data_IF_468951747752
#
_entry.id   IF_468951747752
#
_cell.length_a   1.000
_cell.length_b   1.000
_cell.length_c   1.000
_cell.angle_alpha   90.00
_cell.angle_beta   90.00
_cell.angle_gamma   90.00
#
_symmetry.space_group_name_H-M   'P 1'
#
loop_
_entity.id
_entity.type
_entity.pdbx_description
1 polymer ?
#
# COMPACT_ATOMS: atom_id res chain seq x y z
N UNK A 1 26.41 37.95 -1.92
CA UNK A 1 25.96 37.48 -1.69
C UNK A 1 25.48 36.74 -1.99
N UNK A 2 25.18 36.76 -1.97
CA UNK A 2 24.92 35.45 -1.58
C UNK A 2 24.01 34.55 -1.63
N UNK A 3 23.81 34.07 -1.97
CA UNK A 3 23.36 33.44 -2.13
C UNK A 3 23.11 32.49 -2.47
N UNK A 4 22.70 32.04 -2.06
CA UNK A 4 22.06 31.32 -2.09
C UNK A 4 21.33 30.67 -2.29
N UNK A 5 21.49 30.07 -1.99
CA UNK A 5 21.00 29.58 -1.83
C UNK A 5 20.05 28.44 -2.67
N UNK A 6 20.40 28.68 -2.13
CA UNK A 6 19.72 27.58 -2.49
C UNK A 6 19.34 27.27 -2.92
N UNK A 7 18.90 26.50 -2.55
CA UNK A 7 18.40 25.86 -2.70
C UNK A 7 17.98 25.00 -2.97
N UNK A 8 17.68 24.46 -2.74
CA UNK A 8 17.26 23.84 -3.01
C UNK A 8 16.75 22.90 -3.14
N UNK A 9 16.75 21.93 -2.97
CA UNK A 9 16.18 21.70 -4.12
C UNK A 9 15.38 20.86 -3.01
N UNK A 10 15.34 20.82 -3.25
CA UNK A 10 15.02 19.90 -2.95
C UNK A 10 14.49 18.78 -3.78
N UNK A 11 14.00 18.41 -4.37
CA UNK A 11 14.35 17.24 -4.94
C UNK A 11 14.41 16.19 -4.19
N UNK A 12 14.42 16.34 -3.22
CA UNK A 12 14.47 15.33 -1.78
C UNK A 12 14.13 14.14 -2.41
N UNK A 13 14.12 13.15 -2.18
CA UNK A 13 13.59 12.24 -2.50
C UNK A 13 12.59 11.30 -1.53
N UNK A 14 11.24 11.61 -1.94
CA UNK A 14 10.56 11.68 -0.62
C UNK A 14 10.67 10.17 0.32
N UNK A 15 11.10 9.34 -0.42
CA UNK A 15 11.08 7.79 0.75
C UNK A 15 12.35 8.37 1.31
N UNK A 16 13.34 9.09 1.59
CA UNK A 16 14.24 9.72 2.36
C UNK A 16 14.13 10.27 3.37
N UNK A 17 12.76 10.57 3.41
CA UNK A 17 12.43 11.76 4.25
C UNK A 17 11.10 11.13 4.76
N UNK A 18 10.98 10.16 5.01
CA UNK A 18 9.62 9.56 5.64
C UNK A 18 9.08 10.03 6.83
N UNK A 19 8.40 10.39 7.93
CA UNK A 19 7.90 10.44 8.81
C UNK A 19 8.49 9.54 9.79
N UNK A 20 8.72 10.18 10.84
CA UNK A 20 9.27 9.49 12.10
C UNK A 20 8.16 9.08 13.39
N UNK A 21 7.16 10.18 13.20
CA UNK A 21 6.09 10.08 14.30
C UNK A 21 4.38 9.95 13.82
N UNK A 22 4.05 9.79 14.44
CA UNK A 22 2.70 10.30 13.93
C UNK A 22 1.91 11.26 13.43
N UNK A 23 2.34 12.60 14.17
CA UNK A 23 2.53 13.70 13.56
C UNK A 23 2.43 14.07 12.38
N UNK A 24 4.25 13.61 12.07
CA UNK A 24 4.61 13.72 10.43
C UNK A 24 3.28 13.15 9.46
N UNK A 25 3.27 11.82 10.23
CA UNK A 25 2.21 10.94 9.29
C UNK A 25 0.82 12.18 8.25
N UNK A 26 0.39 12.07 9.89
CA UNK A 26 -0.83 12.75 9.58
C UNK A 26 -0.24 14.20 8.70
N UNK A 27 0.90 15.17 9.20
CA UNK A 27 0.46 16.06 8.07
C UNK A 27 0.93 15.99 6.46
N UNK A 28 1.34 14.29 6.33
CA UNK A 28 1.50 14.31 5.09
C UNK A 28 0.92 13.55 4.22
N UNK A 29 -0.13 12.47 5.06
CA UNK A 29 -1.31 12.10 4.38
C UNK A 29 -2.73 12.55 4.18
N UNK A 30 -3.63 12.80 3.48
CA UNK A 30 -4.92 12.99 4.12
C UNK A 30 -5.65 12.12 4.85
N UNK A 31 -6.93 12.61 5.62
CA UNK A 31 -7.52 12.09 6.71
C UNK A 31 -7.89 10.59 6.41
N UNK A 32 -8.52 10.41 5.25
CA UNK A 32 -8.40 9.13 5.38
C UNK A 32 -7.34 7.84 4.75
N UNK A 33 -6.14 8.60 4.35
CA UNK A 33 -4.66 8.16 4.28
C UNK A 33 -4.65 7.44 5.45
N UNK A 34 -3.95 8.57 5.99
CA UNK A 34 -4.13 8.44 7.81
C UNK A 34 -4.70 7.26 7.88
N UNK A 35 -6.21 7.52 8.34
CA UNK A 35 -7.08 6.55 8.86
C UNK A 35 -6.69 4.95 8.59
N UNK A 36 -6.26 4.74 7.37
CA UNK A 36 -6.29 3.54 6.57
C UNK A 36 -4.26 2.87 6.84
N UNK A 37 -3.59 3.51 6.39
CA UNK A 37 -2.12 3.29 6.34
C UNK A 37 -1.48 3.42 7.59
N UNK A 38 -2.50 4.39 8.94
CA UNK A 38 -1.31 4.70 9.41
C UNK A 38 -2.38 3.85 11.32
N UNK A 39 -3.95 4.04 11.17
CA UNK A 39 -4.61 3.76 11.73
C UNK A 39 -5.23 2.04 11.44
N UNK A 40 -4.54 1.51 10.47
CA UNK A 40 -5.13 -0.04 10.45
C UNK A 40 -6.51 0.07 9.78
N UNK A 41 -7.34 1.02 8.89
CA UNK A 41 -8.79 1.49 8.74
C UNK A 41 -9.05 0.16 7.59
N UNK A 42 -10.05 0.71 7.09
CA UNK A 42 -10.81 -0.61 6.12
C UNK A 42 -11.23 0.31 5.15
N UNK A 43 -11.00 0.63 3.82
CA UNK A 43 -12.03 1.24 3.34
C UNK A 43 -13.19 0.31 2.62
N UNK A 44 -14.38 1.18 2.24
CA UNK A 44 -15.62 0.71 1.99
C UNK A 44 -15.55 -0.17 0.99
N UNK A 45 -16.24 -1.98 0.75
CA UNK A 45 -15.74 -2.16 -0.10
C UNK A 45 -16.34 -2.02 -1.58
N UNK A 46 -16.00 -1.96 -2.50
CA UNK A 46 -16.61 -2.07 -4.15
C UNK A 46 -16.30 -0.60 -4.12
N UNK A 47 -15.43 0.21 -3.41
CA UNK A 47 -15.63 1.92 -3.55
C UNK A 47 -14.17 2.32 -4.43
N UNK A 48 -13.01 1.27 -4.00
CA UNK A 48 -11.51 1.82 -4.41
C UNK A 48 -11.25 2.20 -5.79
N UNK A 49 -10.29 3.28 -6.47
CA UNK A 49 -10.87 3.54 -7.31
C UNK A 49 -9.38 2.71 -7.95
N UNK A 50 -8.81 2.02 -7.29
CA UNK A 50 -7.98 0.63 -8.45
C UNK A 50 -8.83 -0.58 -8.27
N UNK A 51 -9.93 -0.83 -7.94
CA UNK A 51 -10.50 -1.91 -8.45
C UNK A 51 -10.66 -2.62 -9.45
N UNK A 52 -11.31 -1.62 -10.39
CA UNK A 52 -11.84 -2.17 -11.63
C UNK A 52 -10.62 -1.57 -12.51
N UNK A 53 -9.31 -1.17 -11.86
CA UNK A 53 -7.95 -0.33 -13.07
C UNK A 53 -7.14 -1.72 -13.47
N UNK A 54 -7.24 -1.43 -14.79
CA UNK A 54 -6.48 -2.48 -15.57
C UNK A 54 -5.58 -1.67 -16.37
N UNK A 55 -4.70 -0.83 -16.07
CA UNK A 55 -3.29 -0.40 -17.09
C UNK A 55 -2.27 -0.92 -15.78
N UNK A 56 -1.81 -0.86 -16.92
CA UNK A 56 -0.40 -1.92 -16.93
C UNK A 56 0.77 -0.94 -16.41
N UNK A 57 1.47 -1.24 -15.13
CA UNK A 57 2.20 -0.72 -14.12
C UNK A 57 2.74 -0.95 -12.68
N UNK A 58 2.88 -0.25 -12.06
CA UNK A 58 3.15 -0.58 -10.73
C UNK A 58 2.23 -0.19 -9.49
N UNK A 59 1.57 -1.04 -8.74
CA UNK A 59 0.99 -0.29 -7.44
C UNK A 59 2.26 0.06 -6.42
N UNK A 60 2.44 1.13 -5.79
CA UNK A 60 2.90 1.54 -4.89
C UNK A 60 2.59 1.73 -3.75
N UNK A 61 3.30 1.54 -2.76
CA UNK A 61 2.62 2.25 -1.37
C UNK A 61 2.48 4.26 -1.03
N UNK A 62 0.98 4.37 -0.76
CA UNK A 62 0.88 5.30 -0.88
C UNK A 62 1.63 6.31 0.06
N UNK A 63 2.31 5.21 1.24
CA UNK A 63 3.13 6.32 2.28
C UNK A 63 4.53 6.49 1.47
N UNK A 64 4.77 5.80 1.49
CA UNK A 64 6.62 5.91 0.85
C UNK A 64 7.38 5.65 -0.54
N UNK A 65 5.90 5.18 -1.29
CA UNK A 65 6.55 5.24 -2.72
C UNK A 65 7.07 3.69 -3.26
N UNK A 66 6.94 2.65 -2.18
CA UNK A 66 7.78 1.72 -2.43
C UNK A 66 6.88 1.00 -3.41
N UNK A 67 7.70 0.25 -4.71
CA UNK A 67 6.81 -0.72 -5.62
C UNK A 67 6.05 -2.18 -4.61
N UNK A 68 5.02 -2.09 -4.48
CA UNK A 68 4.53 -3.59 -4.40
C UNK A 68 4.00 -4.26 -4.85
N UNK A 69 2.99 -4.22 -6.15
CA UNK A 69 2.96 -5.15 -6.58
C UNK A 69 2.56 -4.41 -8.26
N UNK A 70 3.03 -5.74 -9.04
CA UNK A 70 2.79 -5.55 -10.46
C UNK A 70 1.27 -5.64 -11.25
N UNK A 71 0.78 -5.05 -12.01
CA UNK A 71 -0.37 -5.06 -12.95
C UNK A 71 -0.66 -6.61 -13.66
N UNK A 72 0.70 -7.10 -13.88
CA UNK A 72 -0.02 -8.75 -14.27
C UNK A 72 -0.37 -9.61 -13.05
N UNK A 73 0.10 -9.26 -11.48
CA UNK A 73 -0.48 -9.71 -10.23
C UNK A 73 -2.04 -9.93 -10.32
N UNK A 74 -2.93 -8.78 -10.66
CA UNK A 74 -3.70 -8.16 -10.37
C UNK A 74 -4.40 -8.96 -11.03
N UNK A 75 -5.84 -9.44 -10.15
CA UNK A 75 -7.13 -10.37 -10.38
C UNK A 75 -8.31 -9.61 -9.84
N UNK A 76 -9.70 -10.48 -10.39
CA UNK A 76 -10.68 -9.72 -9.66
C UNK A 76 -10.85 -11.12 -8.93
N UNK A 77 -11.31 -10.55 -7.78
CA UNK A 77 -11.21 -11.60 -6.73
C UNK A 77 -12.97 -11.79 -6.56
N UNK A 78 -13.58 -10.54 -6.53
CA UNK A 78 -15.43 -9.83 -6.42
C UNK A 78 -15.19 -10.17 -5.13
N UNK A 79 -14.10 -9.74 -4.43
CA UNK A 79 -14.16 -9.49 -2.71
C UNK A 79 -14.39 -8.24 -2.62
N UNK A 80 -14.47 -7.37 -2.88
CA UNK A 80 -14.52 -6.10 -3.02
C UNK A 80 -13.53 -4.99 -2.95
N UNK A 81 -12.21 -5.57 -3.17
CA UNK A 81 -10.72 -4.67 -3.03
C UNK A 81 -10.36 -4.80 -3.91
N UNK A 82 -9.15 -3.93 -4.15
CA UNK A 82 -8.14 -4.81 -5.55
C UNK A 82 -7.41 -6.09 -4.70
N UNK A 83 -7.52 -7.15 -5.92
CA UNK A 83 -6.43 -8.39 -5.35
C UNK A 83 -5.22 -8.65 -6.11
N UNK A 84 -4.14 -9.75 -5.31
CA UNK A 84 -2.99 -9.96 -6.27
C UNK A 84 -2.69 -11.34 -5.59
N UNK A 85 -2.02 -11.42 -6.30
CA UNK A 85 -1.81 -13.00 -6.24
C UNK A 85 -0.27 -13.00 -5.90
N UNK A 86 0.81 -12.21 -6.23
CA UNK A 86 1.97 -11.89 -5.27
C UNK A 86 3.07 -10.78 -4.90
N UNK A 87 3.53 -10.65 -4.44
CA UNK A 87 4.25 -9.52 -4.26
C UNK A 87 5.04 -9.24 -5.44
N UNK A 88 5.31 -8.37 -5.55
CA UNK A 88 6.44 -7.60 -7.02
C UNK A 88 7.99 -8.45 -6.68
N UNK A 89 8.26 -8.62 -5.63
CA UNK A 89 9.25 -9.29 -5.05
C UNK A 89 9.52 -9.45 -3.25
N UNK A 90 9.99 -10.83 -3.08
CA UNK A 90 10.51 -11.29 -1.70
C UNK A 90 10.65 -9.62 -1.29
N UNK A 91 9.72 -9.39 0.70
CA UNK A 91 10.24 -8.79 1.11
C UNK A 91 9.42 -7.26 1.18
N UNK A 92 9.40 -7.11 0.24
CA UNK A 92 8.31 -5.87 -0.18
C UNK A 92 7.13 -6.00 1.08
N UNK A 93 6.58 -7.09 1.18
CA UNK A 93 5.84 -6.85 2.21
C UNK A 93 5.91 -8.14 3.77
N UNK A 94 5.43 -7.08 4.50
CA UNK A 94 5.56 -7.79 6.09
C UNK A 94 3.94 -8.20 6.02
N UNK A 95 4.07 -9.56 6.88
CA UNK A 95 2.69 -10.07 7.78
C UNK A 95 2.94 -10.11 9.05
N UNK A 96 1.86 -10.19 9.30
CA UNK A 96 1.62 -10.36 10.58
C UNK A 96 0.49 -11.05 11.24
N UNK A 97 -0.13 -12.11 12.25
CA UNK A 97 -0.96 -12.27 12.48
C UNK A 97 -1.89 -10.97 13.23
N UNK A 98 -3.32 -11.26 12.80
CA UNK A 98 -4.46 -10.44 13.22
C UNK A 98 -5.15 -11.44 13.69
N UNK A 99 -5.94 -11.08 14.95
CA UNK A 99 -6.90 -11.95 15.70
C UNK A 99 -7.98 -10.68 15.99
N UNK A 100 -7.87 -9.73 15.72
CA UNK A 100 -9.04 -8.50 15.75
C UNK A 100 -10.27 -9.16 15.51
N UNK A 101 -11.25 -8.81 15.86
CA UNK A 101 -12.49 -9.32 15.31
C UNK A 101 -13.29 -10.39 15.77
N UNK A 102 -12.14 -11.33 16.63
CA UNK A 102 -12.65 -12.90 16.50
C UNK A 102 -12.30 -13.79 15.67
N UNK A 103 -11.47 -13.12 14.16
CA UNK A 103 -10.90 -13.82 13.08
C UNK A 103 -9.20 -13.97 13.18
N UNK A 104 -8.81 -14.97 12.50
CA UNK A 104 -7.80 -15.51 12.60
C UNK A 104 -7.27 -14.81 10.74
N UNK A 105 -6.59 -13.54 10.58
CA UNK A 105 -6.28 -13.89 9.59
C UNK A 105 -4.63 -13.08 9.47
N UNK A 106 -4.19 -12.74 8.18
CA UNK A 106 -2.45 -12.28 8.29
C UNK A 106 -2.59 -11.10 8.21
N UNK A 107 -2.41 -9.82 8.64
CA UNK A 107 -2.04 -8.54 8.20
C UNK A 107 -1.31 -8.45 7.02
N UNK A 108 -1.06 -7.29 6.03
CA UNK A 108 -0.22 -7.01 5.62
C UNK A 108 0.40 -5.45 5.52
N UNK A 109 1.64 -5.12 5.33
CA UNK A 109 1.90 -3.84 6.00
C UNK A 109 3.82 -3.53 4.78
N UNK A 110 3.25 -1.96 4.40
CA UNK A 110 4.62 -2.09 4.03
C UNK A 110 6.05 -2.55 4.36
N UNK A 111 6.59 -3.05 3.75
CA UNK A 111 8.11 -3.50 4.84
C UNK A 111 8.89 -2.20 5.29
N UNK A 112 8.43 -1.29 4.30
CA UNK A 112 9.52 -0.45 4.48
C UNK A 112 8.94 1.11 5.17
N UNK A 113 7.96 1.54 5.46
CA UNK A 113 7.24 2.53 5.90
C UNK A 113 6.20 1.80 7.49
N UNK A 114 5.73 0.48 7.27
CA UNK A 114 5.00 -0.19 7.86
C UNK A 114 3.15 0.14 7.78
N UNK A 115 3.12 0.78 6.82
CA UNK A 115 1.72 0.85 6.27
C UNK A 115 0.92 -0.32 6.13
N UNK A 116 -0.33 -0.21 7.04
CA UNK A 116 -1.64 -1.24 6.68
C UNK A 116 -1.57 -1.16 5.31
N UNK A 117 -1.52 -2.44 4.70
CA UNK A 117 -1.97 -2.46 3.12
C UNK A 117 -3.82 -3.49 3.22
N UNK A 118 -3.28 -4.24 4.16
CA UNK A 118 -5.16 -5.24 3.98
C UNK A 118 -4.37 -6.59 4.55
N UNK A 119 -5.09 -7.86 3.85
CA UNK A 119 -4.65 -9.02 4.66
C UNK A 119 -3.96 -9.63 3.46
N UNK A 120 -3.68 -10.76 3.58
CA UNK A 120 -3.46 -11.97 2.57
C UNK A 120 -4.11 -13.14 3.19
N UNK A 121 -4.88 -14.23 1.79
CA UNK A 121 -5.08 -15.43 2.54
C UNK A 121 -5.37 -16.42 1.45
N UNK A 122 -5.09 -17.81 1.68
CA UNK A 122 -4.72 -18.76 1.10
C UNK A 122 -5.69 -19.07 0.14
N UNK A 123 -6.43 -18.78 -0.29
CA UNK A 123 -7.54 -18.68 -1.56
C UNK A 123 -7.65 -18.46 -2.74
N UNK A 124 -6.44 -18.18 -2.95
CA UNK A 124 -6.47 -17.54 -4.29
C UNK A 124 -6.49 -18.43 -5.37
N UNK A 125 -6.77 -18.01 -6.47
CA UNK A 125 -7.09 -18.82 -7.87
C UNK A 125 -5.79 -19.02 -8.51
N UNK A 126 -5.07 -18.92 -9.01
CA UNK A 126 -3.82 -18.82 -9.27
C UNK A 126 -3.01 -20.13 -8.70
N UNK A 127 -1.81 -20.10 -9.44
CA UNK A 127 -0.33 -20.96 -8.54
C UNK A 127 0.12 -21.10 -7.25
N UNK A 128 0.41 -19.62 -7.09
CA UNK A 128 0.59 -19.09 -5.70
C UNK A 128 -0.34 -19.67 -4.48
N UNK A 129 -1.42 -19.58 -4.57
CA UNK A 129 -3.01 -19.89 -3.98
C UNK A 129 -2.75 -19.06 -3.35
N UNK A 130 -2.53 -17.83 -3.08
CA UNK A 130 -2.24 -16.30 -2.26
C UNK A 130 -3.48 -15.56 -3.10
N UNK A 131 -4.24 -14.50 -1.93
CA UNK A 131 -4.67 -13.66 -2.24
C UNK A 131 -4.35 -12.10 -1.29
N UNK A 132 -3.64 -11.44 -1.86
CA UNK A 132 -3.40 -10.73 -1.35
C UNK A 132 -4.53 -9.08 -1.76
N UNK A 133 -5.23 -8.97 -0.68
CA UNK A 133 -6.72 -7.86 -0.79
C UNK A 133 -6.14 -6.66 0.16
N UNK A 134 -5.99 -5.42 -0.81
CA UNK A 134 -5.27 -4.40 -0.44
C UNK A 134 -6.17 -3.34 -0.88
N UNK A 135 -6.39 -2.15 0.40
CA UNK A 135 -7.41 -1.36 0.25
C UNK A 135 -6.56 -0.09 -1.35
N UNK A 136 -7.47 0.10 -1.90
CA UNK A 136 -6.91 1.17 -2.83
C UNK A 136 -6.51 2.37 -2.06
N UNK A 137 -6.67 2.99 -1.35
CA UNK A 137 -6.41 3.68 -0.62
C UNK A 137 -5.37 3.96 -0.02
N UNK A 138 -4.59 2.64 0.19
CA UNK A 138 -3.19 2.29 0.72
C UNK A 138 -2.32 2.40 -0.57
N UNK A 139 -2.44 2.75 -1.74
CA UNK A 139 -1.86 2.29 -3.16
C UNK A 139 -1.67 3.41 -3.83
N UNK A 140 -0.27 3.90 -4.09
CA UNK A 140 -0.64 4.21 -6.01
C UNK A 140 -0.47 3.79 -6.96
N UNK A 141 -0.10 4.46 -8.36
CA UNK A 141 -0.24 3.92 -9.35
C UNK A 141 0.90 4.64 -10.06
N UNK A 142 2.36 3.59 -10.65
CA UNK A 142 3.34 4.35 -11.20
C UNK A 142 2.95 3.34 -12.66
N UNK A 143 2.68 4.24 -13.75
CA UNK A 143 2.26 3.41 -15.10
C UNK A 143 4.08 3.19 -15.87
N UNK A 144 3.25 2.08 -16.20
CA UNK A 144 4.72 1.01 -16.84
C UNK A 144 5.35 2.05 -18.02
#
# INVERSE_FOLDING_TARGET
AFQACSQAPKSTKPMDQLPSSEAGWKAKLSEEEYYILRQKGTEQPYTGKFLMHVERGYYTCRGCGTRLFKSDSKFDSHCGWPSFDKEIKAGVIKETADLTLGMRRIEITCAKCGGHLGHVFDDGPTTTGLRYCVNSVSLGFEKE
#
